data_IF_882623549488
#
_entry.id   IF_882623549488
#
_cell.length_a   1.000
_cell.length_b   1.000
_cell.length_c   1.000
_cell.angle_alpha   90.00
_cell.angle_beta   90.00
_cell.angle_gamma   90.00
#
_symmetry.space_group_name_H-M   'P 1'
#
loop_
_entity.id
_entity.type
_entity.pdbx_description
1 polymer ?
#
# COMPACT_ATOMS: atom_id res chain seq x y z
N UNK A 1 17.86 16.90 4.88
CA UNK A 1 16.63 16.43 4.62
C UNK A 1 16.65 15.76 6.11
N UNK A 2 15.29 15.71 6.40
CA UNK A 2 14.63 14.65 7.41
C UNK A 2 14.49 13.00 6.72
N UNK A 3 15.34 11.96 7.48
CA UNK A 3 15.16 10.33 6.79
C UNK A 3 13.99 9.92 6.87
N UNK A 4 12.98 9.43 6.29
CA UNK A 4 12.13 9.65 6.11
C UNK A 4 11.69 7.78 6.65
N UNK A 5 12.42 7.16 5.60
CA UNK A 5 12.43 5.34 5.80
C UNK A 5 14.00 4.97 5.62
N UNK A 6 14.30 4.10 6.71
CA UNK A 6 15.72 3.75 6.93
C UNK A 6 15.90 2.05 6.81
N UNK A 7 16.33 1.73 6.25
CA UNK A 7 16.50 0.29 5.61
C UNK A 7 18.53 -0.07 6.51
N UNK A 8 18.11 -0.63 7.01
CA UNK A 8 19.93 -1.18 7.27
C UNK A 8 19.98 -2.65 7.56
N UNK A 9 21.03 -3.00 6.67
CA UNK A 9 21.34 -4.55 7.07
C UNK A 9 20.39 -5.44 6.51
N UNK A 10 19.32 -5.38 5.79
CA UNK A 10 18.39 -6.13 5.59
C UNK A 10 18.26 -7.23 4.82
N UNK A 11 18.19 -8.90 5.92
CA UNK A 11 17.71 -10.19 5.16
C UNK A 11 16.61 -10.43 4.91
N UNK A 12 16.63 -11.54 3.74
CA UNK A 12 15.39 -12.53 3.21
C UNK A 12 15.76 -13.25 2.86
N UNK A 13 15.62 -14.78 3.35
CA UNK A 13 15.51 -16.13 2.79
C UNK A 13 14.18 -16.93 2.40
N UNK A 14 13.71 -17.75 1.75
CA UNK A 14 12.34 -18.36 1.82
C UNK A 14 12.93 -19.74 1.34
N UNK A 15 12.75 -21.13 2.42
CA UNK A 15 13.89 -21.65 2.40
C UNK A 15 15.70 -21.70 2.53
N UNK A 16 16.32 -22.63 1.17
CA UNK A 16 17.28 -22.07 1.04
C UNK A 16 17.65 -21.39 0.06
N UNK A 17 16.69 -20.61 -0.39
CA UNK A 17 16.93 -19.26 -1.32
C UNK A 17 17.22 -18.11 -0.81
N UNK A 18 18.29 -17.17 -0.47
CA UNK A 18 18.53 -16.13 0.01
C UNK A 18 17.87 -15.01 -1.22
N UNK A 19 17.13 -13.96 -0.98
CA UNK A 19 16.33 -13.20 -1.96
C UNK A 19 16.76 -11.53 -1.50
N UNK A 20 16.29 -11.19 -0.66
CA UNK A 20 17.16 -9.83 0.11
C UNK A 20 18.64 -10.71 1.09
N UNK A 21 19.55 -9.68 0.35
CA UNK A 21 21.18 -9.72 0.99
C UNK A 21 22.07 -8.41 1.06
N UNK A 22 21.84 -8.12 2.83
CA UNK A 22 22.87 -6.99 3.06
C UNK A 22 22.25 -5.69 2.40
N UNK A 23 20.93 -5.59 2.38
CA UNK A 23 20.14 -4.37 1.62
C UNK A 23 19.85 -3.06 2.81
N UNK A 24 20.65 -2.04 2.47
CA UNK A 24 20.76 -1.13 3.27
C UNK A 24 20.41 0.04 2.40
N UNK A 25 20.07 1.12 2.62
CA UNK A 25 19.36 2.11 1.89
C UNK A 25 18.59 3.66 2.53
N UNK A 26 18.24 4.39 2.71
CA UNK A 26 17.75 5.59 3.39
C UNK A 26 16.97 6.58 1.88
N UNK A 27 15.64 6.59 2.34
CA UNK A 27 14.77 7.51 1.71
C UNK A 27 14.42 8.69 2.25
N UNK A 28 14.79 10.04 1.91
CA UNK A 28 14.41 11.48 2.42
C UNK A 28 12.89 11.68 2.20
N UNK A 29 12.08 12.57 3.35
CA UNK A 29 10.85 13.33 2.95
C UNK A 29 10.28 13.87 1.68
N UNK A 30 9.47 13.45 0.88
CA UNK A 30 9.26 14.17 -0.14
C UNK A 30 9.65 13.26 -1.67
N UNK A 31 10.52 12.37 -1.02
CA UNK A 31 11.34 11.60 -2.13
C UNK A 31 10.54 10.85 -2.67
N UNK A 32 10.94 10.46 -4.30
CA UNK A 32 10.62 9.42 -5.24
C UNK A 32 11.59 8.28 -5.58
N UNK A 33 11.47 7.20 -5.46
CA UNK A 33 12.25 6.51 -5.34
C UNK A 33 12.28 5.24 -6.39
N UNK A 34 12.69 4.94 -7.25
CA UNK A 34 12.18 3.53 -8.65
C UNK A 34 13.34 2.76 -8.18
N UNK A 35 12.63 1.14 -7.93
CA UNK A 35 12.97 0.15 -7.87
C UNK A 35 13.53 -0.45 -8.78
N UNK A 36 14.46 -0.87 -9.45
CA UNK A 36 14.55 -1.36 -10.96
C UNK A 36 15.80 -2.35 -10.69
N UNK A 37 15.43 -3.83 -11.55
CA UNK A 37 15.98 -4.70 -11.87
C UNK A 37 15.55 -5.71 -12.22
N UNK A 38 16.04 -7.04 -12.77
CA UNK A 38 15.31 -8.14 -13.82
C UNK A 38 13.94 -8.60 -12.68
N UNK A 39 13.59 -9.61 -13.51
CA UNK A 39 12.30 -10.06 -12.74
C UNK A 39 12.78 -11.22 -11.73
N UNK A 40 12.54 -11.46 -10.26
CA UNK A 40 12.66 -12.83 -9.35
C UNK A 40 13.93 -12.22 -8.61
N UNK A 41 14.09 -10.46 -8.82
CA UNK A 41 15.40 -10.14 -7.69
C UNK A 41 15.12 -9.38 -6.37
N UNK A 42 13.91 -10.25 -6.42
CA UNK A 42 13.47 -9.59 -4.56
C UNK A 42 13.08 -8.21 -4.64
N UNK A 43 12.49 -7.26 -6.01
CA UNK A 43 11.91 -5.93 -5.75
C UNK A 43 10.67 -6.04 -4.81
N UNK A 44 9.40 -7.19 -5.28
CA UNK A 44 8.35 -7.31 -4.74
C UNK A 44 8.69 -7.65 -3.56
N UNK A 45 9.44 -8.43 -2.77
CA UNK A 45 9.47 -9.36 -1.48
C UNK A 45 10.18 -7.79 -0.58
N UNK A 46 11.37 -6.92 -0.96
CA UNK A 46 11.23 -5.87 -0.58
C UNK A 46 10.10 -4.53 0.02
N UNK A 47 9.34 -4.62 -1.42
CA UNK A 47 8.17 -3.75 -1.01
C UNK A 47 7.46 -4.50 -0.11
N UNK A 48 7.12 -5.34 -0.25
CA UNK A 48 5.88 -6.48 0.94
C UNK A 48 6.64 -6.44 2.19
N UNK A 49 8.38 -6.03 2.42
CA UNK A 49 8.68 -6.33 4.08
C UNK A 49 8.26 -4.18 4.53
N UNK A 50 8.36 -3.86 3.03
CA UNK A 50 8.73 -1.90 4.08
C UNK A 50 7.04 -2.05 4.33
N UNK A 51 5.71 -2.53 2.94
CA UNK A 51 4.76 -2.47 3.36
C UNK A 51 4.02 -3.46 4.62
N UNK A 52 4.52 -3.45 5.76
CA UNK A 52 4.44 -4.53 6.55
C UNK A 52 3.71 -6.19 6.05
N UNK A 53 3.56 -6.41 4.78
CA UNK A 53 3.37 -7.57 4.59
C UNK A 53 4.13 -9.21 4.74
N UNK A 54 5.26 -9.10 4.72
CA UNK A 54 6.19 -9.91 4.89
C UNK A 54 7.23 -9.58 5.97
N UNK A 55 7.77 -10.61 6.56
CA UNK A 55 9.03 -10.42 7.71
C UNK A 55 10.24 -10.35 7.14
N UNK A 56 11.36 -9.77 8.04
CA UNK A 56 12.52 -10.02 7.59
C UNK A 56 13.03 -10.61 8.57
N UNK A 57 14.38 -11.50 7.99
CA UNK A 57 14.84 -12.47 8.54
C UNK A 57 15.96 -12.01 9.57
N UNK A 58 16.42 -10.83 9.24
CA UNK A 58 17.53 -10.29 9.71
C UNK A 58 17.74 -8.47 9.56
N UNK A 59 17.98 -7.36 10.07
CA UNK A 59 18.09 -6.09 9.77
C UNK A 59 17.50 -5.36 10.84
N UNK A 60 17.05 -3.98 10.33
CA UNK A 60 16.09 -3.29 10.36
C UNK A 60 15.28 -2.01 10.00
N UNK A 61 14.34 -1.41 10.12
CA UNK A 61 13.92 -0.85 9.23
C UNK A 61 13.40 0.36 10.08
N UNK A 62 13.62 1.49 9.98
CA UNK A 62 12.66 2.56 10.76
C UNK A 62 12.04 3.55 9.50
N UNK A 63 10.92 3.90 10.01
CA UNK A 63 10.37 5.05 9.68
C UNK A 63 9.82 6.52 10.25
N UNK A 64 10.37 7.68 9.99
CA UNK A 64 10.69 8.83 10.75
C UNK A 64 11.40 8.35 11.84
N UNK A 65 12.02 7.66 12.10
CA UNK A 65 13.12 7.22 13.22
C UNK A 65 12.55 5.81 13.90
N UNK A 66 11.50 5.68 13.87
CA UNK A 66 11.07 5.13 14.74
C UNK A 66 10.96 3.10 14.20
N UNK A 67 11.32 2.25 14.88
CA UNK A 67 12.33 1.10 14.39
C UNK A 67 10.14 0.33 14.06
N UNK A 68 10.11 -0.59 13.22
CA UNK A 68 8.87 -1.11 12.57
C UNK A 68 8.70 -2.30 13.96
N UNK A 69 7.41 -2.20 13.94
CA UNK A 69 7.10 -3.43 14.96
C UNK A 69 7.05 -4.75 13.87
N UNK A 70 6.78 -5.52 14.66
CA UNK A 70 6.47 -6.82 14.28
C UNK A 70 5.47 -7.23 13.61
N UNK A 71 5.32 -7.77 12.47
CA UNK A 71 4.07 -7.82 11.68
C UNK A 71 2.62 -8.12 12.15
N UNK A 72 2.61 -8.83 13.00
CA UNK A 72 1.98 -9.36 13.53
C UNK A 72 1.16 -8.76 14.85
N UNK A 73 1.65 -7.16 14.94
CA UNK A 73 1.36 -6.68 15.89
C UNK A 73 0.44 -5.66 15.82
N UNK A 74 -0.28 -5.47 16.82
CA UNK A 74 -1.56 -4.72 17.00
C UNK A 74 -1.19 -2.99 16.62
N UNK A 75 0.27 -2.63 16.41
CA UNK A 75 0.95 -1.76 16.14
C UNK A 75 0.85 -1.47 14.62
N UNK A 76 1.95 -2.65 13.98
CA UNK A 76 1.84 -2.98 12.64
C UNK A 76 0.34 -2.95 11.79
N UNK A 77 -0.11 -3.26 12.87
CA UNK A 77 -1.48 -3.42 12.23
C UNK A 77 -2.29 -1.59 11.45
N UNK A 78 -1.71 -0.77 12.76
CA UNK A 78 -2.54 0.24 12.77
C UNK A 78 -1.85 1.23 11.68
N UNK A 79 -0.26 0.83 12.05
CA UNK A 79 0.35 1.64 10.72
C UNK A 79 0.37 1.41 9.28
N UNK A 80 -0.43 -0.09 9.00
CA UNK A 80 -0.92 -0.40 7.82
C UNK A 80 -1.70 0.53 7.55
N UNK A 81 -2.92 1.12 8.51
CA UNK A 81 -4.21 2.03 8.92
C UNK A 81 -3.93 3.35 8.08
N UNK A 82 -2.58 3.75 8.68
CA UNK A 82 -2.62 5.58 8.95
C UNK A 82 -1.63 5.68 8.34
N UNK A 83 -0.36 4.94 8.03
CA UNK A 83 1.13 5.85 7.63
C UNK A 83 1.79 5.05 6.10
N UNK A 84 1.37 4.06 5.77
CA UNK A 84 1.59 3.07 4.85
C UNK A 84 0.32 2.82 3.42
N UNK A 85 0.17 3.13 2.40
CA UNK A 85 -0.60 3.25 1.42
C UNK A 85 0.04 2.00 0.43
N UNK A 86 -0.16 0.58 0.13
CA UNK A 86 0.03 -0.57 -0.75
C UNK A 86 -0.50 -0.17 -1.85
N UNK A 87 -0.20 -0.04 -3.10
CA UNK A 87 -0.49 -0.11 -4.35
C UNK A 87 -0.63 -2.04 -5.10
N UNK A 88 -1.19 -3.06 -4.85
CA UNK A 88 -0.61 -3.73 -5.57
C UNK A 88 -0.82 -4.33 -6.62
N UNK A 89 0.23 -5.08 -7.53
CA UNK A 89 -0.01 -4.94 -9.02
C UNK A 89 -1.35 -5.76 -9.61
N UNK A 90 -2.20 -6.67 -8.79
CA UNK A 90 -3.60 -6.82 -9.01
C UNK A 90 -4.47 -6.11 -8.41
N UNK A 91 -4.17 -5.45 -8.12
CA UNK A 91 -4.71 -4.04 -7.90
C UNK A 91 -5.78 -4.25 -6.39
N UNK A 92 -5.94 -6.01 -6.20
CA UNK A 92 -6.41 -6.32 -4.76
C UNK A 92 -8.12 -5.80 -4.73
N UNK A 93 -8.46 -5.41 -5.66
CA UNK A 93 -10.20 -5.14 -5.49
C UNK A 93 -11.02 -6.93 -5.78
N UNK A 94 -12.08 -6.27 -4.98
CA UNK A 94 -13.17 -7.51 -4.86
C UNK A 94 -13.49 -7.42 -6.17
N UNK A 95 -14.00 -8.59 -7.08
CA UNK A 95 -14.25 -8.16 -8.41
C UNK A 95 -16.10 -8.06 -8.38
N UNK A 96 -16.15 -8.73 -7.54
CA UNK A 96 -17.89 -9.06 -7.66
C UNK A 96 -18.88 -7.90 -6.87
N UNK A 97 -17.60 -6.80 -6.20
CA UNK A 97 -18.53 -5.77 -5.41
C UNK A 97 -18.61 -4.47 -6.70
N UNK A 98 -19.36 -3.52 -6.34
CA UNK A 98 -19.23 -2.29 -6.44
C UNK A 98 -17.93 -1.09 -6.33
N UNK A 99 -17.58 -0.75 -7.36
CA UNK A 99 -16.50 0.30 -6.40
C UNK A 99 -16.59 1.07 -5.62
N UNK A 100 -17.82 1.45 -4.94
CA UNK A 100 -18.33 2.29 -4.32
C UNK A 100 -17.82 1.35 -2.77
N UNK A 101 -18.47 -0.39 -2.79
CA UNK A 101 -18.36 -1.12 -1.98
C UNK A 101 -16.82 -1.26 -1.52
N UNK A 102 -16.36 -1.51 -3.08
CA UNK A 102 -14.30 -1.74 -2.59
C UNK A 102 -13.73 -0.17 -1.79
N UNK A 103 -14.23 1.08 -2.26
CA UNK A 103 -13.77 1.93 -1.78
C UNK A 103 -13.88 2.44 0.20
N UNK A 104 -14.90 1.93 -0.17
CA UNK A 104 -15.59 1.55 1.56
C UNK A 104 -15.14 1.29 2.83
N UNK A 105 -14.47 0.07 2.24
CA UNK A 105 -13.13 -0.49 2.95
C UNK A 105 -12.04 0.28 3.21
N UNK A 106 -11.74 1.21 2.58
CA UNK A 106 -10.65 2.14 2.85
C UNK A 106 -11.06 3.29 4.10
N UNK A 107 -12.49 3.36 3.94
CA UNK A 107 -13.08 3.90 5.09
C UNK A 107 -13.63 3.59 6.38
N UNK A 108 -13.34 2.66 6.45
CA UNK A 108 -14.24 1.82 7.48
C UNK A 108 -14.03 2.06 9.07
N UNK A 109 -12.74 2.20 9.05
CA UNK A 109 -12.15 3.00 10.45
C UNK A 109 -11.99 4.65 10.68
N UNK A 110 -12.44 5.25 9.58
CA UNK A 110 -13.22 6.34 10.05
C UNK A 110 -14.22 6.83 10.75
N UNK A 111 -14.29 7.79 11.20
CA UNK A 111 -15.51 8.52 12.36
C UNK A 111 -16.22 9.39 11.07
N UNK A 112 -16.08 9.08 9.71
CA UNK A 112 -17.22 9.97 9.04
C UNK A 112 -18.30 8.99 8.99
N UNK A 113 -19.62 9.82 9.07
CA UNK A 113 -20.67 9.48 8.58
C UNK A 113 -20.87 8.79 7.12
N UNK A 114 -22.04 8.09 6.70
CA UNK A 114 -22.46 7.33 5.98
C UNK A 114 -22.18 7.89 4.50
N UNK A 115 -23.06 9.18 4.67
CA UNK A 115 -23.08 10.71 4.12
C UNK A 115 -21.82 10.97 3.69
N UNK A 116 -20.78 11.58 4.64
CA UNK A 116 -19.70 11.96 4.24
C UNK A 116 -18.74 11.20 3.34
N UNK A 117 -18.66 9.89 3.65
CA UNK A 117 -18.28 8.95 3.52
C UNK A 117 -18.09 8.62 1.70
N UNK A 118 -20.25 8.72 1.27
CA UNK A 118 -20.21 8.84 0.16
C UNK A 118 -19.80 9.69 -0.65
N UNK A 119 -19.84 10.68 -0.39
CA UNK A 119 -19.46 12.06 -0.73
C UNK A 119 -17.87 12.23 -1.26
N UNK A 120 -17.24 11.96 0.12
CA UNK A 120 -15.74 12.00 -0.77
C UNK A 120 -15.17 10.75 -1.18
N UNK A 121 -15.76 9.38 -1.38
CA UNK A 121 -15.09 8.57 -2.18
C UNK A 121 -16.16 8.86 -3.59
N UNK A 122 -17.10 10.14 -4.16
CA UNK A 122 -17.72 10.67 -5.54
C UNK A 122 -16.72 11.69 -6.15
N UNK A 123 -16.70 12.41 -5.74
CA UNK A 123 -15.49 13.29 -5.36
C UNK A 123 -14.19 13.02 -5.91
N UNK A 124 -13.74 12.23 -5.34
CA UNK A 124 -12.22 11.39 -5.60
C UNK A 124 -12.25 10.51 -7.11
N UNK A 125 -13.33 10.18 -7.30
CA UNK A 125 -13.99 8.91 -8.49
C UNK A 125 -13.66 10.37 -9.44
N UNK A 126 -14.24 11.21 -9.22
CA UNK A 126 -14.62 12.47 -10.45
C UNK A 126 -12.89 13.52 -10.69
N UNK A 127 -12.34 13.61 -9.85
CA UNK A 127 -10.67 14.09 -9.77
C UNK A 127 -10.14 12.88 -10.28
N UNK A 128 -10.25 11.71 -10.24
CA UNK A 128 -9.43 10.55 -10.89
C UNK A 128 -9.99 10.13 -12.90
N UNK A 129 -11.19 11.14 -13.35
CA UNK A 129 -12.21 11.11 -14.18
C UNK A 129 -12.82 9.73 -14.42
N UNK A 130 -13.26 8.99 -13.06
CA UNK A 130 -13.79 8.11 -13.19
C UNK A 130 -15.31 7.95 -12.35
N UNK A 131 -16.29 9.14 -12.47
CA UNK A 131 -16.79 9.55 -11.65
C UNK A 131 -18.28 8.34 -11.67
N UNK A 132 -18.72 8.07 -13.20
CA UNK A 132 -19.48 7.69 -13.73
C UNK A 132 -19.76 5.68 -13.07
N UNK A 133 -18.07 5.55 -12.42
CA UNK A 133 -18.19 4.03 -12.45
C UNK A 133 -18.40 4.09 -10.66
N UNK A 134 -19.16 5.10 -10.36
CA UNK A 134 -19.38 4.84 -8.67
C UNK A 134 -20.12 3.58 -8.38
N UNK A 135 -21.23 3.11 -9.18
CA UNK A 135 -22.10 1.72 -8.97
C UNK A 135 -21.95 0.84 -9.61
N UNK A 136 -20.52 0.55 -10.63
CA UNK A 136 -20.37 -0.20 -11.30
C UNK A 136 -19.61 -1.29 -10.47
N UNK A 137 -19.85 -2.61 -11.08
CA UNK A 137 -19.45 -3.77 -10.83
C UNK A 137 -17.39 -3.51 -11.54
N UNK A 138 -16.80 -4.55 -10.25
CA UNK A 138 -15.37 -4.21 -11.25
C UNK A 138 -14.84 -5.02 -11.90
N UNK A 139 -15.89 -6.33 -12.02
CA UNK A 139 -15.41 -7.48 -13.35
C UNK A 139 -15.60 -6.29 -14.30
N UNK A 140 -16.47 -5.49 -14.53
CA UNK A 140 -17.13 -4.39 -15.72
C UNK A 140 -16.09 -3.73 -16.49
N UNK A 141 -14.78 -2.89 -15.47
CA UNK A 141 -14.16 -2.30 -15.29
C UNK A 141 -13.15 -2.91 -16.75
N UNK A 142 -12.36 -2.10 -17.24
CA UNK A 142 -11.05 -1.86 -18.11
C UNK A 142 -9.76 -2.23 -16.82
N UNK A 143 -8.60 -2.54 -17.19
CA UNK A 143 -7.24 -2.68 -16.56
C UNK A 143 -6.93 -1.22 -15.90
N UNK A 144 -7.00 -0.15 -16.76
CA UNK A 144 -7.02 1.18 -16.52
C UNK A 144 -7.97 1.62 -15.38
N UNK A 145 -9.49 1.67 -15.90
CA UNK A 145 -10.29 1.84 -14.80
C UNK A 145 -10.00 1.00 -13.22
N UNK A 146 -9.40 -0.16 -12.78
CA UNK A 146 -9.41 -0.93 -12.04
C UNK A 146 -8.30 -0.72 -10.97
N UNK A 147 -7.10 -0.08 -12.19
CA UNK A 147 -5.60 0.60 -11.56
C UNK A 147 -6.01 2.08 -11.05
N UNK A 148 -6.76 2.81 -11.47
CA UNK A 148 -7.06 4.56 -10.77
C UNK A 148 -8.71 3.94 -9.72
N UNK A 149 -9.43 3.05 -9.80
CA UNK A 149 -9.95 2.52 -8.34
C UNK A 149 -9.11 2.25 -7.50
N UNK A 150 -8.07 1.93 -7.52
CA UNK A 150 -6.92 0.56 -6.26
C UNK A 150 -6.20 2.40 -6.26
N UNK A 151 -5.62 2.96 -6.88
CA UNK A 151 -5.52 4.56 -6.31
C UNK A 151 -6.12 5.49 -5.59
N UNK A 152 -7.27 5.56 -6.18
CA UNK A 152 -8.50 6.31 -5.19
C UNK A 152 -8.35 5.69 -4.36
N UNK A 153 -8.95 4.41 -3.52
CA UNK A 153 -8.83 3.53 -2.60
C UNK A 153 -7.28 3.95 -1.80
N UNK A 154 -6.69 4.07 -2.56
CA UNK A 154 -5.21 4.42 -1.45
C UNK A 154 -5.37 6.10 -0.87
N UNK A 155 -5.38 6.95 -2.05
CA UNK A 155 -6.04 7.91 -1.85
C UNK A 155 -6.45 8.26 -0.59
N UNK A 156 -7.62 7.89 -0.28
CA UNK A 156 -8.86 8.25 0.75
C UNK A 156 -8.26 7.45 1.54
N UNK A 157 -7.79 6.68 2.23
CA UNK A 157 -7.56 5.85 3.20
C UNK A 157 -6.87 7.55 4.39
N UNK A 158 -7.56 7.62 5.00
CA UNK A 158 -7.51 8.58 6.17
C UNK A 158 -6.26 7.49 7.34
#
# INVERSE_FOLDING_TARGET
MKTFLQVDALNKSFGSNTVLHNISFEIESGESVALVGPSGCGKSTLLNIIGLLETLDSGTIKLEGKAYPSINSKKATLMRRTEINYLFQSFALINDWKVSKNLLLALQYTKLSKQEQERLIRAALENYGIGEKFDAVVNELSGGEKQRVAIVRAMIKA
#
